data_IF_954517254231
#
_entry.id   IF_954517254231
#
_cell.length_a   1.000
_cell.length_b   1.000
_cell.length_c   1.000
_cell.angle_alpha   90.00
_cell.angle_beta   90.00
_cell.angle_gamma   90.00
#
_symmetry.space_group_name_H-M   'P 1'
#
loop_
_entity.id
_entity.type
_entity.pdbx_description
1 polymer ?
#
# COMPACT_ATOMS: atom_id res chain seq x y z
N UNK A 1 58.88 7.79 -38.57
CA UNK A 1 57.90 7.68 -38.42
C UNK A 1 58.45 7.66 -36.87
N UNK A 2 58.48 9.30 -36.11
CA UNK A 2 58.74 9.66 -34.98
C UNK A 2 58.14 9.66 -33.68
N UNK A 3 57.50 8.59 -32.72
CA UNK A 3 57.25 8.59 -31.67
C UNK A 3 58.00 9.63 -30.78
N UNK A 4 56.36 10.43 -30.23
CA UNK A 4 56.76 11.47 -29.42
C UNK A 4 56.55 11.06 -27.81
N UNK A 5 57.62 10.32 -27.06
CA UNK A 5 57.70 10.24 -25.97
C UNK A 5 57.47 11.63 -24.76
N UNK A 6 55.94 11.88 -24.55
CA UNK A 6 55.45 12.74 -24.05
C UNK A 6 55.65 11.94 -22.15
N UNK A 7 57.19 11.65 -22.03
CA UNK A 7 57.12 11.44 -20.35
C UNK A 7 56.94 12.56 -19.56
N UNK A 8 55.97 12.29 -18.92
CA UNK A 8 55.75 13.39 -17.53
C UNK A 8 56.56 13.34 -16.68
N UNK A 9 57.43 14.60 -16.62
CA UNK A 9 58.77 14.73 -15.79
C UNK A 9 58.24 14.72 -14.76
N UNK A 10 57.91 13.81 -13.52
CA UNK A 10 57.46 14.11 -12.40
C UNK A 10 58.05 14.56 -11.03
N UNK A 11 59.71 14.83 -11.27
CA UNK A 11 60.45 15.54 -10.94
C UNK A 11 60.46 17.15 -10.92
N UNK A 12 59.47 17.60 -11.83
CA UNK A 12 59.45 18.92 -11.96
C UNK A 12 57.77 19.52 -11.28
N UNK A 13 56.94 18.26 -10.73
CA UNK A 13 55.78 18.76 -10.36
C UNK A 13 55.97 19.49 -8.63
N UNK A 14 55.28 20.69 -8.97
CA UNK A 14 54.89 21.60 -7.60
C UNK A 14 54.43 20.54 -5.94
N UNK A 15 55.21 20.72 -5.32
CA UNK A 15 54.44 19.76 -3.81
C UNK A 15 52.88 20.05 -3.42
N UNK A 16 52.29 20.58 -4.47
CA UNK A 16 50.67 20.41 -4.14
C UNK A 16 50.24 19.45 -5.44
N UNK A 17 50.81 19.70 -6.65
CA UNK A 17 50.24 18.95 -7.58
C UNK A 17 50.80 16.88 -6.90
N UNK A 18 52.25 17.04 -6.82
CA UNK A 18 52.29 15.93 -6.04
C UNK A 18 51.28 14.89 -4.99
N UNK A 19 50.66 15.86 -4.19
CA UNK A 19 49.56 15.82 -3.18
C UNK A 19 48.67 15.29 -3.95
N UNK A 20 47.86 16.24 -5.16
CA UNK A 20 46.69 15.93 -5.84
C UNK A 20 46.89 14.52 -6.68
N UNK A 21 47.98 14.47 -7.30
CA UNK A 21 48.42 13.19 -8.00
C UNK A 21 48.38 12.25 -7.23
N UNK A 22 48.69 11.80 -5.68
CA UNK A 22 48.38 10.84 -4.70
C UNK A 22 47.39 10.56 -4.20
N UNK A 23 46.60 11.79 -4.42
CA UNK A 23 44.62 12.05 -4.32
C UNK A 23 44.18 10.85 -4.99
N UNK A 24 44.68 11.74 -6.68
CA UNK A 24 43.89 10.89 -7.31
C UNK A 24 44.52 9.17 -7.49
N UNK A 25 45.65 8.97 -7.50
CA UNK A 25 45.72 7.56 -7.43
C UNK A 25 44.73 6.72 -6.60
N UNK A 26 45.32 6.94 -5.67
CA UNK A 26 44.50 6.66 -4.28
C UNK A 26 43.16 6.29 -4.38
N UNK A 27 42.47 7.16 -4.92
CA UNK A 27 40.52 6.92 -5.31
C UNK A 27 40.85 6.23 -6.48
N UNK A 28 41.33 5.93 -7.78
CA UNK A 28 41.11 5.82 -9.00
C UNK A 28 41.93 4.23 -8.44
N UNK A 29 42.15 3.63 -7.52
CA UNK A 29 42.72 2.10 -7.29
C UNK A 29 41.58 1.62 -5.93
N UNK A 30 41.21 2.30 -4.80
CA UNK A 30 39.66 1.96 -4.29
C UNK A 30 38.57 1.37 -4.90
N UNK A 31 38.35 2.43 -6.31
CA UNK A 31 36.89 1.95 -6.91
C UNK A 31 37.89 0.63 -7.72
N UNK A 32 38.70 0.39 -8.22
CA UNK A 32 38.70 -0.46 -8.94
C UNK A 32 39.13 -1.90 -8.29
N UNK A 33 39.71 -1.62 -6.89
CA UNK A 33 39.81 -2.82 -5.95
C UNK A 33 38.35 -3.02 -5.79
N UNK A 34 36.85 -2.29 -5.74
CA UNK A 34 35.91 -2.72 -5.50
C UNK A 34 35.03 -3.08 -6.67
N UNK A 35 35.05 -3.15 -7.85
CA UNK A 35 34.91 -3.66 -8.98
C UNK A 35 35.70 -5.49 -9.23
N UNK A 36 36.93 -5.46 -8.74
CA UNK A 36 37.53 -6.64 -9.21
C UNK A 36 36.72 -7.43 -7.90
N UNK A 37 36.85 -6.89 -6.73
CA UNK A 37 36.50 -8.21 -5.54
C UNK A 37 35.00 -8.49 -5.70
N UNK A 38 34.00 -7.84 -6.23
CA UNK A 38 32.48 -8.20 -6.32
C UNK A 38 32.11 -8.51 -7.89
N UNK A 39 33.29 -8.84 -9.15
CA UNK A 39 33.16 -9.54 -9.91
C UNK A 39 34.02 -10.79 -9.54
N UNK A 40 34.79 -11.53 -8.80
CA UNK A 40 35.22 -12.36 -8.54
C UNK A 40 33.94 -13.11 -7.15
N UNK A 41 33.55 -12.66 -6.93
CA UNK A 41 31.94 -12.80 -6.06
C UNK A 41 31.19 -13.80 -6.74
N UNK A 42 30.79 -12.49 -7.69
CA UNK A 42 29.70 -13.16 -8.66
C UNK A 42 29.80 -14.76 -9.70
N UNK A 43 31.10 -15.24 -9.92
CA UNK A 43 31.84 -16.45 -10.25
C UNK A 43 31.65 -17.50 -9.57
N UNK A 44 31.12 -17.77 -8.23
CA UNK A 44 30.63 -18.91 -7.71
C UNK A 44 30.10 -20.02 -8.83
N UNK A 45 30.42 -20.93 -9.38
CA UNK A 45 30.28 -22.51 -9.81
C UNK A 45 28.66 -22.85 -9.14
N UNK A 46 28.06 -23.29 -10.01
CA UNK A 46 26.90 -23.90 -9.67
C UNK A 46 26.91 -25.03 -8.55
N UNK A 47 27.25 -25.01 -7.05
CA UNK A 47 26.99 -25.61 -6.15
C UNK A 47 26.35 -26.96 -6.35
N UNK A 48 26.60 -28.03 -6.55
CA UNK A 48 26.57 -29.76 -6.85
C UNK A 48 24.73 -29.42 -5.78
N UNK A 49 23.73 -29.62 -6.76
CA UNK A 49 22.91 -29.76 -6.12
C UNK A 49 21.94 -31.06 -6.45
N UNK A 50 22.87 -31.99 -6.55
CA UNK A 50 22.49 -33.78 -6.98
C UNK A 50 23.16 -34.70 -6.62
N UNK A 51 22.98 -34.95 -5.26
CA UNK A 51 23.31 -36.47 -4.65
C UNK A 51 22.37 -36.37 -3.73
N UNK A 52 20.96 -35.79 -2.93
CA UNK A 52 20.44 -36.72 -2.39
C UNK A 52 18.26 -36.82 -2.44
N UNK A 53 18.49 -37.84 -4.04
CA UNK A 53 17.29 -38.57 -3.99
C UNK A 53 17.51 -39.62 -4.49
N UNK A 54 18.17 -40.88 -3.70
CA UNK A 54 18.47 -41.83 -3.96
C UNK A 54 18.67 -42.95 -2.92
N UNK A 55 17.84 -43.76 -2.70
CA UNK A 55 17.89 -44.54 -1.82
C UNK A 55 16.45 -44.23 -0.32
N UNK A 56 15.65 -44.22 -0.76
CA UNK A 56 14.51 -44.97 -0.13
C UNK A 56 13.60 -45.78 -0.98
N UNK A 57 14.22 -46.81 -1.25
CA UNK A 57 13.55 -47.86 -1.73
C UNK A 57 13.83 -49.23 -2.01
N UNK A 58 13.50 -49.95 -0.46
CA UNK A 58 13.64 -51.65 -0.08
C UNK A 58 11.93 -51.55 0.19
N UNK A 59 11.23 -52.30 -0.55
CA UNK A 59 10.78 -53.33 -0.24
C UNK A 59 8.99 -53.10 0.78
N UNK A 60 8.06 -52.66 -0.38
CA UNK A 60 6.66 -53.56 -0.03
C UNK A 60 6.41 -53.58 -1.28
N UNK A 61 6.56 -55.09 -1.93
CA UNK A 61 6.22 -55.89 -3.36
C UNK A 61 4.75 -55.97 -3.08
N UNK A 62 3.93 -55.06 -3.41
CA UNK A 62 2.39 -55.34 -3.52
C UNK A 62 2.15 -55.53 -5.05
N UNK A 63 1.87 -56.95 -5.62
CA UNK A 63 1.33 -56.86 -6.51
C UNK A 63 -0.14 -56.36 -7.18
N UNK A 64 0.21 -55.90 -8.27
CA UNK A 64 -1.34 -55.60 -8.80
C UNK A 64 -1.01 -55.43 -10.43
N UNK A 65 -2.15 -56.20 -11.16
CA UNK A 65 -1.65 -56.60 -12.47
C UNK A 65 -1.99 -55.16 -13.71
N UNK A 66 -0.65 -55.35 -14.52
CA UNK A 66 -1.05 -54.01 -15.48
C UNK A 66 -1.68 -53.59 -16.02
N UNK A 67 -1.61 -52.65 -16.67
CA UNK A 67 -2.62 -51.51 -17.43
C UNK A 67 -3.06 -49.77 -17.10
N UNK A 68 -2.09 -49.38 -17.46
CA UNK A 68 -2.44 -48.18 -18.19
C UNK A 68 -1.24 -47.13 -18.13
N UNK A 69 -1.28 -46.62 -19.24
CA UNK A 69 -0.05 -45.72 -20.10
C UNK A 69 0.53 -44.54 -18.98
N UNK A 70 1.32 -44.44 -18.20
CA UNK A 70 2.21 -43.70 -17.31
C UNK A 70 2.43 -42.15 -18.09
N UNK A 71 1.58 -41.55 -18.83
CA UNK A 71 1.75 -40.03 -18.99
C UNK A 71 2.66 -39.90 -18.51
N UNK A 72 3.77 -39.51 -18.03
CA UNK A 72 4.90 -38.54 -17.36
C UNK A 72 4.37 -36.97 -17.45
N UNK A 73 3.94 -36.85 -16.38
CA UNK A 73 3.42 -35.44 -15.59
C UNK A 73 4.70 -34.94 -15.69
N UNK A 74 5.36 -34.16 -16.49
CA UNK A 74 6.34 -33.63 -15.96
C UNK A 74 5.58 -31.91 -15.23
N UNK A 75 5.88 -31.91 -14.57
CA UNK A 75 5.45 -30.60 -13.11
C UNK A 75 6.59 -29.96 -12.97
N UNK A 76 6.49 -29.42 -13.95
CA UNK A 76 7.44 -28.19 -14.16
C UNK A 76 7.04 -26.81 -12.97
N UNK A 77 7.16 -27.24 -12.06
CA UNK A 77 7.10 -26.05 -10.52
C UNK A 77 8.23 -24.80 -11.51
N UNK A 78 6.98 -24.18 -12.17
CA UNK A 78 7.00 -22.85 -12.14
C UNK A 78 7.30 -22.01 -11.08
N UNK A 79 8.24 -21.76 -10.47
CA UNK A 79 8.73 -20.81 -9.40
C UNK A 79 7.86 -19.55 -10.03
N UNK A 80 6.98 -19.12 -9.80
CA UNK A 80 6.04 -17.94 -10.42
C UNK A 80 6.97 -17.21 -9.67
N UNK A 81 7.92 -15.97 -10.08
CA UNK A 81 8.55 -15.07 -9.20
C UNK A 81 7.31 -13.81 -9.09
N UNK A 82 7.14 -14.22 -8.01
CA UNK A 82 6.00 -12.77 -7.31
C UNK A 82 6.65 -11.57 -7.51
N UNK A 83 6.68 -10.41 -8.26
CA UNK A 83 6.98 -9.49 -7.76
C UNK A 83 6.10 -8.49 -6.75
N UNK A 84 6.55 -7.89 -6.12
CA UNK A 84 6.05 -6.99 -5.41
C UNK A 84 5.00 -5.92 -6.36
N UNK A 85 5.44 -5.11 -6.87
CA UNK A 85 5.10 -4.50 -7.76
C UNK A 85 3.49 -5.04 -8.62
N UNK A 86 3.83 -6.38 -8.68
CA UNK A 86 2.58 -7.41 -9.05
C UNK A 86 1.90 -7.63 -8.04
N UNK A 87 1.68 -7.79 -6.65
CA UNK A 87 1.20 -7.70 -5.54
C UNK A 87 0.48 -6.57 -4.99
N UNK A 88 0.77 -5.55 -5.23
CA UNK A 88 0.46 -3.96 -5.20
C UNK A 88 -0.99 -4.28 -6.25
N UNK A 89 -0.49 -4.54 -7.51
CA UNK A 89 -1.30 -4.12 -8.71
C UNK A 89 -2.48 -4.82 -7.90
N UNK A 90 -2.59 -6.37 -7.53
CA UNK A 90 -3.63 -7.12 -6.99
C UNK A 90 -4.11 -6.58 -5.74
N UNK A 91 -3.48 -6.41 -4.76
CA UNK A 91 -4.32 -5.13 -3.57
C UNK A 91 -4.84 -4.24 -3.93
N UNK A 92 -4.77 -3.83 -4.95
CA UNK A 92 -5.07 -2.40 -5.56
C UNK A 92 -6.73 -3.30 -6.22
N UNK A 93 -6.56 -4.13 -7.13
CA UNK A 93 -7.45 -4.75 -7.59
C UNK A 93 -8.71 -5.51 -6.25
N UNK A 94 -8.26 -5.98 -5.51
CA UNK A 94 -8.89 -6.83 -4.25
C UNK A 94 -9.79 -5.52 -3.69
N UNK A 95 -9.23 -4.29 -3.16
CA UNK A 95 -9.88 -3.13 -2.20
C UNK A 95 -10.46 -2.11 -3.19
N UNK A 96 -10.43 -1.95 -4.54
CA UNK A 96 -10.93 -1.09 -5.53
C UNK A 96 -12.72 -0.98 -4.97
N UNK A 97 -13.23 -2.17 -5.53
CA UNK A 97 -14.79 -2.15 -4.69
C UNK A 97 -15.11 -1.64 -3.62
N UNK A 98 -13.96 -1.65 -2.64
CA UNK A 98 -14.38 -1.13 -1.13
C UNK A 98 -14.44 0.04 -0.84
N UNK A 99 -13.62 1.06 -2.07
CA UNK A 99 -13.15 2.20 -1.83
C UNK A 99 -14.97 3.44 -2.73
N UNK A 100 -15.07 3.97 -2.28
CA UNK A 100 -16.07 5.39 -2.47
C UNK A 100 -15.84 6.24 -2.51
N UNK A 101 -16.02 7.71 -3.44
CA UNK A 101 -16.30 9.15 -3.25
C UNK A 101 -17.73 9.08 -2.77
N UNK A 102 -17.49 10.42 -1.68
CA UNK A 102 -18.60 11.21 -1.28
C UNK A 102 -18.98 12.81 -1.95
N UNK A 103 -19.43 13.03 -2.31
CA UNK A 103 -20.45 14.05 -3.12
C UNK A 103 -20.98 14.66 -1.92
N UNK A 104 -21.41 15.84 -1.98
CA UNK A 104 -22.73 16.86 -1.84
C UNK A 104 -23.10 17.60 -2.86
N UNK A 105 -24.81 17.79 -2.84
CA UNK A 105 -25.29 18.62 -3.70
C UNK A 105 -25.59 20.30 -3.17
N UNK A 106 -24.46 20.82 -3.59
CA UNK A 106 -25.14 22.46 -3.25
C UNK A 106 -26.36 23.22 -4.30
N UNK A 107 -26.80 23.96 -4.21
CA UNK A 107 -28.01 25.02 -4.67
C UNK A 107 -26.88 26.40 -4.19
N UNK A 108 -26.74 26.84 -6.10
CA UNK A 108 -26.54 28.21 -5.72
C UNK A 108 -27.55 29.18 -5.34
N UNK A 109 -27.54 30.41 -5.40
CA UNK A 109 -28.22 31.39 -5.24
C UNK A 109 -29.33 31.64 -6.21
N UNK A 110 -28.74 31.05 -7.47
CA UNK A 110 -29.71 30.92 -9.05
C UNK A 110 -30.51 29.63 -9.31
N UNK A 111 -30.08 28.73 -8.36
CA UNK A 111 -30.97 27.73 -7.87
C UNK A 111 -30.29 26.52 -8.77
N UNK A 112 -29.07 26.93 -9.32
CA UNK A 112 -28.52 25.60 -9.85
C UNK A 112 -27.34 24.82 -8.79
N UNK A 113 -27.96 23.28 -9.41
CA UNK A 113 -27.30 22.58 -8.64
C UNK A 113 -25.77 21.81 -9.17
N UNK A 114 -25.05 21.86 -8.02
CA UNK A 114 -23.80 21.76 -8.63
C UNK A 114 -23.46 20.56 -7.66
N UNK A 115 -22.31 19.55 -7.62
CA UNK A 115 -22.08 18.27 -6.83
C UNK A 115 -20.44 19.21 -6.37
N UNK A 116 -20.23 18.87 -5.40
CA UNK A 116 -19.21 19.46 -4.62
C UNK A 116 -18.41 17.66 -4.00
N UNK A 117 -17.16 17.43 -4.45
CA UNK A 117 -16.68 16.36 -4.12
C UNK A 117 -16.36 16.53 -2.57
N UNK A 118 -16.34 15.71 -1.64
CA UNK A 118 -15.74 15.94 -0.31
C UNK A 118 -14.76 15.09 0.41
N UNK A 119 -14.55 13.98 -0.48
CA UNK A 119 -12.94 12.91 -0.45
C UNK A 119 -13.47 11.20 -0.59
N UNK A 120 -12.98 10.58 0.21
CA UNK A 120 -13.13 9.03 -0.17
C UNK A 120 -13.68 8.37 0.95
N UNK A 121 -14.60 7.14 1.16
CA UNK A 121 -14.85 6.55 2.19
C UNK A 121 -14.24 4.98 1.29
N UNK A 122 -14.02 4.13 3.07
CA UNK A 122 -13.94 2.76 3.05
C UNK A 122 -15.44 2.06 3.57
N UNK A 123 -15.54 0.78 2.34
CA UNK A 123 -16.81 0.25 2.58
C UNK A 123 -16.93 -0.79 4.25
N UNK A 124 -16.83 -0.73 4.99
CA UNK A 124 -16.68 -1.67 6.17
C UNK A 124 -17.25 -3.06 6.53
N UNK A 125 -18.78 -2.99 5.52
CA UNK A 125 -19.98 -4.09 5.79
C UNK A 125 -20.87 -3.96 4.70
N UNK A 126 -21.09 -5.36 4.35
CA UNK A 126 -21.87 -6.00 3.36
C UNK A 126 -23.43 -5.64 3.14
N UNK A 127 -24.09 -4.61 4.20
CA UNK A 127 -25.04 -3.76 4.38
C UNK A 127 -25.24 -2.40 4.25
N UNK A 128 -23.72 -1.91 3.67
CA UNK A 128 -22.90 -0.64 3.30
C UNK A 128 -22.98 0.37 4.46
N UNK A 129 -22.50 -0.01 5.19
CA UNK A 129 -21.43 1.44 6.06
C UNK A 129 -20.49 1.14 5.44
N UNK A 130 -20.25 2.44 5.53
CA UNK A 130 -19.08 3.48 5.33
C UNK A 130 -18.13 4.21 6.27
N UNK A 131 -17.21 4.80 6.34
CA UNK A 131 -16.17 5.02 7.29
C UNK A 131 -15.47 6.39 6.65
N UNK A 132 -15.39 7.27 6.45
CA UNK A 132 -14.91 8.40 6.51
C UNK A 132 -14.06 9.02 7.58
N UNK A 133 -13.38 10.25 6.99
CA UNK A 133 -13.06 11.97 7.47
C UNK A 133 -14.05 12.63 8.09
N UNK A 134 -14.32 12.66 9.19
CA UNK A 134 -15.29 13.80 9.92
C UNK A 134 -15.19 15.25 8.91
N UNK A 135 -13.72 15.64 8.71
CA UNK A 135 -14.07 16.60 8.54
C UNK A 135 -14.44 16.82 7.02
N UNK A 136 -14.55 15.84 6.43
CA UNK A 136 -15.05 15.97 4.85
C UNK A 136 -16.49 16.38 4.60
N UNK A 137 -17.03 15.82 6.22
CA UNK A 137 -18.79 15.94 5.95
C UNK A 137 -19.21 17.30 5.74
N UNK A 138 -20.24 17.74 5.15
CA UNK A 138 -20.85 18.95 4.89
C UNK A 138 -21.46 19.17 6.24
N UNK A 139 -21.62 20.39 7.49
CA UNK A 139 -22.85 20.76 8.60
C UNK A 139 -23.98 19.79 7.95
N UNK A 140 -24.48 20.78 7.04
CA UNK A 140 -25.52 20.24 6.69
C UNK A 140 -26.27 19.63 5.21
N UNK A 141 -26.98 19.11 4.67
CA UNK A 141 -27.42 18.67 3.29
C UNK A 141 -27.11 17.40 3.02
N UNK A 142 -27.10 17.10 1.84
CA UNK A 142 -27.67 15.44 1.44
C UNK A 142 -25.93 15.00 0.75
N UNK A 143 -25.86 13.76 1.75
CA UNK A 143 -24.59 13.41 0.68
C UNK A 143 -24.86 12.38 0.28
N UNK A 144 -24.00 11.84 -0.93
CA UNK A 144 -24.21 11.31 -1.77
C UNK A 144 -22.73 9.88 -1.94
N UNK A 145 -23.23 8.88 -2.51
CA UNK A 145 -22.18 7.96 -2.45
C UNK A 145 -22.02 7.44 -3.69
N UNK A 146 -20.86 7.91 -4.59
CA UNK A 146 -20.26 7.36 -5.91
C UNK A 146 -19.76 5.59 -5.94
N UNK A 147 -20.53 5.28 -5.87
CA UNK A 147 -19.45 3.49 -6.56
C UNK A 147 -18.63 3.35 -7.36
N UNK A 148 -18.06 2.53 -7.30
CA UNK A 148 -16.93 2.15 -8.19
C UNK A 148 -17.37 2.06 -9.86
N UNK A 149 -18.62 1.78 -10.19
CA UNK A 149 -19.63 1.36 -10.96
C UNK A 149 -20.15 2.75 -11.62
N UNK A 150 -20.01 3.87 -10.83
CA UNK A 150 -20.10 5.26 -11.77
C UNK A 150 -21.63 5.65 -10.72
N UNK A 151 -22.62 4.43 -10.00
CA UNK A 151 -23.74 4.87 -9.18
C UNK A 151 -23.50 5.94 -8.39
N UNK A 152 -24.72 6.45 -8.09
CA UNK A 152 -24.82 7.71 -7.19
C UNK A 152 -25.95 6.97 -6.40
N UNK A 153 -25.59 6.68 -4.73
CA UNK A 153 -26.47 6.34 -3.92
C UNK A 153 -26.42 7.19 -3.00
N UNK A 154 -27.91 7.44 -2.30
CA UNK A 154 -27.74 8.48 -0.93
C UNK A 154 -27.13 7.78 -0.07
N UNK A 155 -26.61 8.57 0.89
CA UNK A 155 -25.71 8.07 2.65
C UNK A 155 -26.47 8.71 3.13
N UNK A 156 -26.43 8.57 4.72
CA UNK A 156 -27.15 9.15 5.70
C UNK A 156 -25.79 9.08 7.51
N UNK A 157 -25.43 10.24 7.86
CA UNK A 157 -24.66 10.09 8.88
C UNK A 157 -25.26 9.18 10.03
N UNK A 158 -24.75 8.11 10.14
CA UNK A 158 -25.15 7.18 11.43
C UNK A 158 -24.73 7.81 12.98
N UNK A 159 -22.89 8.21 12.54
CA UNK A 159 -22.04 8.32 14.08
C UNK A 159 -21.04 9.27 13.31
N UNK A 160 -20.75 10.18 14.06
CA UNK A 160 -19.27 10.64 14.21
C UNK A 160 -18.52 10.45 15.70
N UNK A 161 -17.00 10.45 15.15
CA UNK A 161 -15.82 10.94 16.38
C UNK A 161 -15.41 12.28 16.00
N UNK A 162 -15.34 13.06 16.73
CA UNK A 162 -14.43 14.42 16.25
C UNK A 162 -12.76 13.90 17.12
N UNK A 163 -12.52 12.88 17.92
CA UNK A 163 -11.70 12.68 18.68
C UNK A 163 -10.58 11.63 17.65
N UNK A 164 -11.24 11.00 16.91
CA UNK A 164 -10.64 9.79 15.84
C UNK A 164 -10.71 10.76 14.50
N UNK A 165 -11.37 11.48 14.34
CA UNK A 165 -11.69 12.14 12.70
C UNK A 165 -12.37 10.90 12.10
N UNK A 166 -13.19 10.41 12.99
CA UNK A 166 -13.99 9.09 12.04
C UNK A 166 -15.78 10.03 12.27
N UNK A 167 -16.04 9.48 10.54
CA UNK A 167 -17.63 9.39 10.67
C UNK A 167 -17.78 8.27 10.14
N UNK A 168 -19.21 7.64 10.83
CA UNK A 168 -19.89 6.06 9.90
C UNK A 168 -21.27 6.87 9.47
N UNK A 169 -21.23 6.05 8.17
CA UNK A 169 -22.35 6.64 7.26
C UNK A 169 -22.91 5.04 6.45
N UNK A 170 -24.24 5.35 6.81
CA UNK A 170 -24.96 4.27 5.90
C UNK A 170 -26.12 4.27 4.56
N UNK A 171 -24.84 4.15 3.74
CA UNK A 171 -25.68 3.89 2.38
C UNK A 171 -26.98 3.44 2.12
N UNK A 172 -27.40 3.83 1.27
CA UNK A 172 -28.88 3.49 0.48
C UNK A 172 -28.41 1.87 0.23
N UNK A 173 -29.54 0.91 0.52
CA UNK A 173 -29.63 -0.81 0.28
C UNK A 173 -30.01 -0.67 -1.15
N UNK A 174 -30.69 -0.05 -1.31
CA UNK A 174 -31.41 0.29 -2.84
C UNK A 174 -31.74 1.42 -3.43
N UNK A 175 -31.61 1.20 -5.30
CA UNK A 175 -32.36 2.38 -6.19
C UNK A 175 -33.27 1.68 -6.29
N UNK A 176 -33.65 2.50 -7.63
CA UNK A 176 -35.10 2.35 -8.36
C UNK A 176 -34.40 1.11 -9.51
N UNK A 177 -33.49 0.67 -9.60
CA UNK A 177 -32.42 -0.12 -10.42
C UNK A 177 -32.21 -1.16 -10.22
N UNK A 178 -32.58 -1.19 -8.35
CA UNK A 178 -32.80 -2.50 -7.50
C UNK A 178 -31.61 -2.21 -5.93
N UNK A 179 -30.92 -3.89 -5.77
CA UNK A 179 -30.53 -4.02 -4.70
C UNK A 179 -29.32 -3.38 -4.74
N UNK A 180 -28.45 -2.71 -4.05
CA UNK A 180 -27.01 -1.96 -3.87
C UNK A 180 -25.91 -3.49 -3.31
N UNK A 181 -25.11 -3.35 -4.06
CA UNK A 181 -23.88 -4.54 -3.76
C UNK A 181 -22.95 -3.65 -3.62
N UNK A 182 -22.43 -3.90 -1.84
CA UNK A 182 -21.85 -3.02 -1.23
C UNK A 182 -20.55 -4.53 -1.13
N UNK A 183 -19.08 -3.76 -1.24
CA UNK A 183 -18.01 -5.35 -0.80
C UNK A 183 -17.27 -4.62 0.02
N UNK A 184 -17.33 -5.15 1.37
CA UNK A 184 -16.63 -4.88 2.81
C UNK A 184 -14.88 -4.75 2.61
N UNK A 185 -14.57 -3.81 2.66
CA UNK A 185 -13.22 -4.17 2.74
C UNK A 185 -12.25 -4.98 3.74
N UNK A 186 -11.28 -5.68 3.34
CA UNK A 186 -10.44 -6.40 4.46
C UNK A 186 -9.80 -5.67 5.28
N UNK A 187 -9.96 -5.28 6.63
CA UNK A 187 -9.12 -4.89 7.70
C UNK A 187 -8.09 -5.24 8.38
N UNK A 188 -6.74 -5.40 8.31
CA UNK A 188 -6.02 -5.92 8.92
C UNK A 188 -6.30 -5.81 10.52
N UNK A 189 -6.03 -6.58 10.64
CA UNK A 189 -5.82 -7.10 12.48
C UNK A 189 -4.85 -6.83 12.73
N UNK A 190 -3.55 -6.87 12.30
CA UNK A 190 -2.18 -6.77 12.75
C UNK A 190 -1.73 -5.15 12.43
N UNK A 191 -0.93 -4.48 13.39
CA UNK A 191 -0.39 -2.85 12.90
C UNK A 191 0.65 -3.74 11.44
N UNK A 192 1.48 -2.85 11.05
CA UNK A 192 2.21 -2.75 9.93
C UNK A 192 3.15 -3.17 10.77
N UNK A 193 4.29 -3.37 10.40
CA UNK A 193 5.66 -3.11 10.61
C UNK A 193 6.07 -2.06 10.13
N UNK A 194 7.30 -1.69 11.43
CA UNK A 194 8.30 -0.71 10.12
C UNK A 194 9.01 -0.77 9.36
N UNK A 195 9.56 -0.26 8.12
CA UNK A 195 9.76 -0.84 7.19
C UNK A 195 8.93 -1.77 6.22
N UNK A 196 7.74 -1.63 6.56
CA UNK A 196 7.07 -2.43 5.71
C UNK A 196 5.94 -1.35 4.11
N UNK A 197 6.10 -2.11 3.39
CA UNK A 197 5.57 -1.53 1.97
C UNK A 197 3.92 -0.97 2.23
N UNK A 198 3.55 0.07 2.17
CA UNK A 198 1.79 0.36 2.23
C UNK A 198 1.68 1.02 1.13
N UNK A 199 0.56 1.25 0.58
CA UNK A 199 -0.01 2.01 -0.63
C UNK A 199 -1.36 2.89 -0.20
N UNK A 200 -1.17 4.51 -0.68
CA UNK A 200 -2.38 5.21 -0.30
C UNK A 200 -2.73 4.96 -1.66
N UNK A 201 -4.56 5.41 -1.53
CA UNK A 201 -5.29 5.36 -2.18
C UNK A 201 -6.44 6.38 -2.11
N UNK A 202 -6.21 7.45 -3.46
CA UNK A 202 -6.68 8.52 -3.21
C UNK A 202 -7.55 9.16 -4.60
N UNK A 203 -8.19 9.80 -4.60
CA UNK A 203 -8.07 11.08 -6.26
C UNK A 203 -9.78 11.06 -6.33
N UNK A 204 -10.29 12.09 -7.03
CA UNK A 204 -11.85 12.50 -7.52
C UNK A 204 -11.96 11.67 -8.65
N UNK A 205 -11.45 12.07 -9.84
CA UNK A 205 -11.88 11.57 -10.91
C UNK A 205 -10.92 10.54 -11.23
N UNK A 206 -10.08 10.27 -11.00
CA UNK A 206 -9.42 8.74 -11.31
C UNK A 206 -8.99 8.68 -9.88
N UNK A 207 -8.77 7.03 -9.15
CA UNK A 207 -7.85 6.60 -8.59
C UNK A 207 -6.64 7.10 -8.83
N UNK A 208 -5.43 7.56 -7.64
CA UNK A 208 -4.39 7.69 -7.57
C UNK A 208 -3.57 6.83 -6.14
N UNK A 209 -2.59 6.82 -6.91
CA UNK A 209 -2.07 5.69 -5.65
C UNK A 209 -0.67 6.33 -5.72
N UNK A 210 0.05 6.22 -4.48
CA UNK A 210 1.41 6.40 -3.60
C UNK A 210 1.91 5.25 -2.77
N UNK A 211 2.94 4.85 -3.13
CA UNK A 211 3.02 3.27 -2.56
C UNK A 211 4.59 4.65 -1.67
N UNK A 212 4.78 4.24 -0.46
CA UNK A 212 5.62 4.28 0.73
C UNK A 212 5.76 3.54 1.70
N UNK A 213 6.65 3.66 2.83
CA UNK A 213 7.28 2.87 3.95
C UNK A 213 6.34 3.20 5.73
N UNK A 214 6.16 2.62 5.93
CA UNK A 214 5.62 2.81 7.20
C UNK A 214 7.41 3.13 8.10
N UNK A 215 7.22 4.06 8.39
CA UNK A 215 8.52 5.35 9.24
C UNK A 215 8.24 5.27 10.73
N UNK A 216 7.10 5.33 11.07
CA UNK A 216 7.09 5.12 12.48
C UNK A 216 5.57 4.74 12.69
N UNK A 217 5.28 4.27 14.07
CA UNK A 217 4.20 4.03 14.68
C UNK A 217 4.10 4.46 16.00
N UNK A 218 2.72 4.94 16.33
CA UNK A 218 2.37 5.17 17.95
C UNK A 218 1.45 4.14 18.02
N UNK A 219 1.73 3.61 19.33
CA UNK A 219 0.56 2.69 19.77
C UNK A 219 -0.17 3.33 20.54
N UNK A 220 -1.55 3.65 20.45
CA UNK A 220 -2.74 3.95 21.12
C UNK A 220 -2.66 4.30 22.71
N UNK A 221 -3.24 4.53 23.17
CA UNK A 221 -4.03 4.96 24.84
C UNK A 221 -5.33 4.67 24.31
N UNK A 222 -5.90 4.24 26.12
CA UNK A 222 -7.84 4.82 26.24
C UNK A 222 -7.71 5.74 25.38
N UNK A 223 -6.57 7.15 25.26
CA UNK A 223 -7.02 8.61 25.28
C UNK A 223 -6.09 9.24 23.83
N UNK A 224 -5.59 8.38 23.37
CA UNK A 224 -5.23 8.44 21.87
C UNK A 224 -5.44 7.23 20.91
N UNK A 225 -5.79 7.63 19.26
CA UNK A 225 -6.04 7.12 18.63
C UNK A 225 -4.54 5.89 18.59
N UNK A 226 -4.33 4.94 17.65
CA UNK A 226 -3.32 4.34 17.08
C UNK A 226 -2.76 5.08 15.66
N UNK A 227 -1.61 5.18 15.78
CA UNK A 227 -1.47 6.24 14.10
C UNK A 227 -0.30 5.76 13.42
N UNK A 228 0.06 5.21 12.40
CA UNK A 228 0.94 5.05 11.13
C UNK A 228 1.57 5.97 10.51
N UNK A 229 2.50 6.00 10.50
CA UNK A 229 3.64 7.12 9.67
C UNK A 229 4.14 6.64 8.87
N UNK A 230 4.22 7.28 7.93
CA UNK A 230 4.74 7.06 6.55
C UNK A 230 5.09 7.97 5.89
N UNK A 231 6.14 7.50 4.57
CA UNK A 231 6.67 8.77 3.72
C UNK A 231 5.97 9.00 2.54
N UNK A 232 4.85 8.91 3.00
CA UNK A 232 3.77 8.92 1.22
C UNK A 232 3.41 10.43 1.75
N UNK A 233 3.75 11.27 0.45
CA UNK A 233 3.68 12.81 0.30
C UNK A 233 2.13 13.66 0.53
N UNK A 234 2.26 13.97 1.20
CA UNK A 234 1.37 15.20 1.28
C UNK A 234 0.29 15.48 0.80
N UNK A 235 0.82 15.62 -0.69
CA UNK A 235 -0.46 15.96 -1.82
C UNK A 235 -1.04 14.60 -2.57
N UNK A 236 -0.52 13.12 -2.15
CA UNK A 236 -1.16 12.15 -2.71
C UNK A 236 -2.00 11.79 -1.58
N UNK A 237 -2.24 12.28 -0.37
CA UNK A 237 -3.13 12.07 0.91
C UNK A 237 -4.59 13.08 0.85
N UNK A 238 -5.65 12.61 1.38
CA UNK A 238 -7.14 13.32 0.80
C UNK A 238 -7.69 13.18 1.98
N UNK A 239 -8.68 13.84 2.60
CA UNK A 239 -9.86 13.25 3.49
C UNK A 239 -10.07 11.90 2.98
N UNK A 240 -10.12 10.83 3.85
CA UNK A 240 -10.72 9.56 3.82
C UNK A 240 -9.75 8.43 2.94
N UNK A 241 -8.65 9.09 2.72
CA UNK A 241 -7.85 8.34 1.91
C UNK A 241 -7.39 6.95 2.68
N UNK A 242 -7.24 5.63 1.55
CA UNK A 242 -7.53 4.54 2.65
C UNK A 242 -5.70 4.38 2.31
N UNK A 243 -5.25 3.92 3.40
CA UNK A 243 -4.39 2.84 3.39
C UNK A 243 -4.03 1.69 3.44
N UNK A 244 -3.72 1.02 2.34
CA UNK A 244 -3.03 -0.08 2.30
C UNK A 244 -2.09 -1.21 2.49
N UNK A 245 -1.96 -2.34 2.50
CA UNK A 245 -0.47 -3.68 2.46
C UNK A 245 -0.45 -3.83 1.38
N UNK A 246 0.31 -4.79 0.68
CA UNK A 246 0.67 -5.48 -0.58
C UNK A 246 -0.52 -6.37 -0.81
N UNK A 247 -0.97 -6.77 0.14
CA UNK A 247 -2.48 -7.95 0.10
C UNK A 247 -3.80 -6.84 -0.19
N UNK A 248 -3.98 -6.12 0.09
CA UNK A 248 -4.83 -5.09 -0.02
C UNK A 248 -5.90 -4.89 0.75
N UNK A 249 -5.42 -5.65 1.77
CA UNK A 249 -5.64 -5.10 3.50
C UNK A 249 -5.46 -3.61 3.73
N UNK A 250 -6.87 -3.18 4.66
CA UNK A 250 -6.79 -1.90 4.99
C UNK A 250 -5.96 -1.70 6.34
N UNK A 251 -4.91 -1.22 6.21
CA UNK A 251 -4.37 -1.02 7.78
C UNK A 251 -4.03 0.45 8.26
N UNK A 252 -4.96 1.41 7.80
CA UNK A 252 -5.16 2.67 7.94
C UNK A 252 -6.16 3.29 6.96
N UNK A 253 -6.33 4.70 7.23
CA UNK A 253 -7.28 5.63 6.87
C UNK A 253 -6.82 6.60 7.61
N UNK A 254 -6.53 7.96 6.36
CA UNK A 254 -6.22 9.47 6.53
C UNK A 254 -7.58 10.30 7.06
N UNK A 255 -7.52 10.88 8.68
CA UNK A 255 -8.60 11.59 9.18
C UNK A 255 -8.26 13.07 9.15
N UNK A 256 -8.50 13.97 9.60
CA UNK A 256 -7.72 15.17 10.07
C UNK A 256 -7.46 15.66 11.30
N UNK A 257 -8.24 14.45 12.35
CA UNK A 257 -7.34 13.72 13.57
C UNK A 257 -5.37 13.54 13.23
N UNK A 258 -5.20 12.14 12.16
CA UNK A 258 -4.19 11.97 11.97
C UNK A 258 -3.34 13.11 11.48
N UNK A 259 -4.00 13.84 10.41
CA UNK A 259 -3.05 14.71 9.72
C UNK A 259 -2.44 15.97 10.82
N UNK A 260 -3.17 15.88 11.74
CA UNK A 260 -2.52 16.65 12.97
C UNK A 260 -1.17 16.79 13.60
N UNK A 261 -0.94 15.18 13.17
CA UNK A 261 0.29 14.62 14.07
C UNK A 261 1.05 14.88 12.65
N UNK A 262 1.04 14.45 11.24
CA UNK A 262 2.16 14.84 9.86
C UNK A 262 1.01 13.98 9.03
N UNK A 263 1.35 15.31 7.79
CA UNK A 263 0.33 14.99 6.35
C UNK A 263 0.53 13.30 6.21
N UNK A 264 1.41 12.58 6.36
CA UNK A 264 2.13 11.20 5.97
C UNK A 264 1.46 10.19 7.22
N UNK A 265 0.69 10.64 7.89
CA UNK A 265 -0.16 10.15 9.25
C UNK A 265 -1.64 9.46 9.09
N UNK A 266 -2.03 8.72 9.19
CA UNK A 266 -3.17 7.54 9.16
C UNK A 266 -3.39 7.17 10.27
N UNK A 267 -5.06 6.98 10.61
CA UNK A 267 -5.31 6.65 11.74
C UNK A 267 -5.31 4.84 11.14
N UNK A 268 -5.07 3.94 12.28
CA UNK A 268 -5.00 2.55 11.91
C UNK A 268 -6.13 1.77 12.22
N UNK A 269 -6.26 0.67 11.28
CA UNK A 269 -7.63 -0.42 10.93
C UNK A 269 -7.85 -1.03 11.95
N UNK A 270 -7.47 -1.30 13.08
CA UNK A 270 -7.70 -1.55 14.45
C UNK A 270 -9.00 -0.62 15.12
N UNK A 271 -8.53 0.75 14.95
CA UNK A 271 -9.38 1.57 15.24
C UNK A 271 -10.85 2.26 14.37
N UNK A 272 -10.66 1.93 13.58
CA UNK A 272 -12.09 2.11 12.40
C UNK A 272 -12.71 0.65 12.95
N UNK A 273 -11.82 -0.54 12.90
CA UNK A 273 -12.55 -1.90 13.05
C UNK A 273 -13.50 -1.45 14.54
N UNK A 274 -12.56 -0.94 15.66
CA UNK A 274 -13.41 -1.03 17.05
C UNK A 274 -14.44 0.41 16.65
N UNK A 275 -14.38 1.23 15.95
CA UNK A 275 -15.47 2.39 16.04
C UNK A 275 -16.61 1.51 15.23
N UNK A 276 -16.57 1.18 13.98
CA UNK A 276 -17.26 0.70 13.29
C UNK A 276 -18.33 -0.54 13.50
N UNK A 277 -17.95 -1.00 14.58
CA UNK A 277 -18.69 -2.37 15.56
C UNK A 277 -19.42 -2.28 16.95
N UNK A 278 -18.80 -0.59 17.39
CA UNK A 278 -19.43 0.26 18.48
C UNK A 278 -20.81 -0.13 18.32
N UNK A 279 -21.64 -0.65 19.02
CA UNK A 279 -23.30 -0.45 19.02
C UNK A 279 -23.99 0.89 19.67
N UNK A 280 -24.44 1.29 19.14
CA UNK A 280 -25.51 2.92 19.17
C UNK A 280 -25.84 3.16 20.72
N UNK A 281 -25.08 2.84 21.44
CA UNK A 281 -25.07 3.39 23.31
C UNK A 281 -24.92 4.57 23.83
N UNK A 282 -24.81 5.13 22.90
CA UNK A 282 -23.76 6.41 23.58
C UNK A 282 -24.22 7.97 22.68
N UNK A 283 -25.71 7.97 21.76
CA UNK A 283 -25.76 9.20 21.22
C UNK A 283 -26.83 9.76 22.53
N UNK A 284 -26.94 9.69 23.97
CA UNK A 284 -27.34 10.53 25.00
C UNK A 284 -26.25 11.37 25.75
N UNK A 285 -25.63 12.20 25.64
CA UNK A 285 -25.36 13.38 26.19
C UNK A 285 -25.38 14.98 25.13
#
# INVERSE_FOLDING_TARGET
MAWYSNGMDIEKLTKSQIILLTLLVSFVTSIATGIVTVSLMEQAPPAVAQTVNRVVERTVERVVPAGQAATVVTTTERTVVVRESDLIAKGVEKLSPSIVRLYTTTKSAEGKESDVYLGLGIVVTGDGRIVTDVAALPASGAISVALPNGERVRATLSRKSAEIGLALLAGATSTESGAVQWTPAALALKQPSLGETVVSIAGRATTRLASGLVVAQQSGSESAPRLIETNIAADSVQFGSALMNVDGAVVGMSTSVSREAGAGVFLASSDISSYSTRSDESAEE
#
